data_IF_754093904164
#
_entry.id   IF_754093904164
#
_cell.length_a   1.000
_cell.length_b   1.000
_cell.length_c   1.000
_cell.angle_alpha   90.00
_cell.angle_beta   90.00
_cell.angle_gamma   90.00
#
_symmetry.space_group_name_H-M   'P 1'
#
loop_
_entity.id
_entity.type
_entity.pdbx_description
1 polymer ?
#
# COMPACT_ATOMS: atom_id res chain seq x y z
N UNK A 1 -11.73 11.20 21.64
CA UNK A 1 -10.48 10.59 21.52
C UNK A 1 -9.90 11.21 20.31
N UNK A 2 -8.65 11.42 20.14
CA UNK A 2 -7.71 11.93 19.05
C UNK A 2 -7.25 10.99 18.49
N UNK A 3 -7.67 10.51 17.31
CA UNK A 3 -6.90 9.77 16.54
C UNK A 3 -5.69 10.07 15.94
N UNK A 4 -4.33 9.55 16.16
CA UNK A 4 -3.19 10.14 15.54
C UNK A 4 -2.96 9.53 14.31
N UNK A 5 -2.86 9.88 13.10
CA UNK A 5 -2.16 9.92 11.94
C UNK A 5 -1.00 10.43 11.15
N UNK A 6 -0.67 9.36 10.93
CA UNK A 6 0.94 9.80 10.63
C UNK A 6 1.68 9.39 9.16
N UNK A 7 1.88 10.63 8.30
CA UNK A 7 1.97 10.44 6.63
C UNK A 7 3.72 10.53 6.62
N UNK A 8 3.90 9.18 5.97
CA UNK A 8 5.41 9.05 5.50
C UNK A 8 5.73 8.31 4.19
N UNK A 9 6.88 8.32 3.90
CA UNK A 9 7.39 7.83 2.55
C UNK A 9 7.30 6.28 3.13
N UNK A 10 7.38 5.07 2.07
CA UNK A 10 7.17 3.89 2.62
C UNK A 10 8.63 3.44 2.27
N UNK A 11 9.91 3.37 2.91
CA UNK A 11 11.46 3.41 2.38
C UNK A 11 11.63 2.15 3.08
N UNK A 12 11.03 1.41 4.17
CA UNK A 12 11.52 -0.22 4.53
C UNK A 12 10.55 -1.28 3.95
N UNK A 13 10.77 -2.58 4.15
CA UNK A 13 10.26 -3.04 3.42
C UNK A 13 8.91 -3.63 3.92
N UNK A 14 8.95 -3.27 5.62
CA UNK A 14 7.62 -3.69 6.31
C UNK A 14 6.85 -2.14 6.02
N UNK A 15 6.78 -1.23 6.01
CA UNK A 15 5.92 -0.10 5.68
C UNK A 15 5.74 -0.20 4.14
N UNK A 16 6.27 -0.61 2.82
CA UNK A 16 5.83 -0.57 1.63
C UNK A 16 4.99 -2.18 1.70
N UNK A 17 5.26 -3.26 2.35
CA UNK A 17 4.34 -3.94 2.28
C UNK A 17 3.33 -4.00 3.39
N UNK A 18 3.15 -3.28 4.09
CA UNK A 18 1.54 -2.71 4.81
C UNK A 18 0.98 -1.76 3.57
N UNK A 19 1.21 -0.91 2.70
CA UNK A 19 0.38 0.04 2.05
C UNK A 19 0.52 -1.15 0.72
N UNK A 20 1.19 -1.85 0.86
CA UNK A 20 0.76 -2.96 -0.72
C UNK A 20 -0.27 -3.57 0.07
N UNK A 21 -0.44 -4.49 0.84
CA UNK A 21 -1.52 -5.21 1.59
C UNK A 21 -2.88 -4.36 1.55
N UNK A 22 -2.60 -2.96 1.74
CA UNK A 22 -3.80 -2.43 1.89
C UNK A 22 -4.37 -2.40 0.25
N UNK A 23 -3.60 -2.00 -0.59
CA UNK A 23 -3.63 -1.78 -1.95
C UNK A 23 -4.68 -2.84 -2.32
N UNK A 24 -3.90 -4.43 -1.46
CA UNK A 24 -4.76 -5.64 -2.34
C UNK A 24 -6.24 -5.69 -1.44
N UNK A 25 -6.53 -5.71 -0.54
CA UNK A 25 -7.51 -5.53 0.46
C UNK A 25 -8.88 -4.19 -0.07
N UNK A 26 -8.12 -3.79 -0.83
CA UNK A 26 -9.05 -2.59 -1.06
C UNK A 26 -9.30 -2.63 -2.64
N UNK A 27 -8.66 -3.01 -3.14
CA UNK A 27 -8.68 -3.21 -4.93
C UNK A 27 -9.03 -4.52 -5.05
N UNK A 28 -8.36 -5.69 -4.94
CA UNK A 28 -8.53 -7.08 -4.60
C UNK A 28 -10.13 -7.82 -4.22
N UNK A 29 -9.86 -7.91 -2.52
CA UNK A 29 -10.76 -7.93 -1.76
C UNK A 29 -11.74 -7.62 -1.99
N UNK A 30 -11.99 -5.82 -1.85
CA UNK A 30 -13.44 -5.48 -1.79
C UNK A 30 -13.91 -5.27 -3.01
N UNK A 31 -13.13 -4.74 -4.42
CA UNK A 31 -13.62 -4.33 -5.23
C UNK A 31 -13.53 -5.31 -6.44
N UNK A 32 -12.67 -6.95 -6.48
CA UNK A 32 -12.21 -7.62 -7.38
C UNK A 32 -11.49 -7.08 -8.71
N UNK A 33 -10.12 -5.92 -8.42
CA UNK A 33 -9.62 -5.63 -9.69
C UNK A 33 -8.53 -6.09 -9.29
N UNK A 34 -7.80 -6.43 -10.76
CA UNK A 34 -5.94 -5.92 -10.70
C UNK A 34 -5.78 -7.46 -9.79
N UNK A 35 -6.60 -8.74 -10.20
CA UNK A 35 -6.89 -10.23 -9.44
C UNK A 35 -5.56 -10.99 -9.93
N UNK A 36 -4.63 -10.59 -11.76
CA UNK A 36 -4.03 -11.02 -12.01
C UNK A 36 -3.01 -10.80 -11.73
N UNK A 37 -1.91 -9.58 -11.28
CA UNK A 37 -1.25 -9.08 -10.43
C UNK A 37 -0.73 -9.44 -9.28
N UNK A 38 -1.71 -9.15 -8.25
CA UNK A 38 -2.05 -9.28 -6.96
C UNK A 38 -0.87 -10.86 -6.83
N UNK A 39 -0.32 -10.68 -5.67
CA UNK A 39 0.26 -11.76 -5.06
C UNK A 39 -0.75 -12.19 -4.04
N UNK A 40 -1.39 -13.20 -4.41
CA UNK A 40 -2.74 -13.69 -3.20
C UNK A 40 -2.55 -14.45 -2.50
N UNK A 41 -0.85 -15.04 -2.25
CA UNK A 41 -0.17 -16.00 -1.53
C UNK A 41 0.07 -15.06 -0.01
N UNK A 42 0.54 -13.92 -0.55
CA UNK A 42 1.35 -12.37 0.43
C UNK A 42 -0.30 -11.54 0.37
N UNK A 43 -0.98 -11.75 0.02
CA UNK A 43 -2.43 -10.48 -0.16
C UNK A 43 -1.29 -9.17 -0.12
N UNK A 44 -0.87 -8.95 -1.54
CA UNK A 44 -0.12 -7.73 -1.56
C UNK A 44 -0.78 -7.55 -2.93
N UNK A 45 -0.77 -6.37 -3.49
CA UNK A 45 -1.28 -5.55 -4.89
C UNK A 45 0.27 -4.90 -4.87
N UNK A 46 1.00 -4.91 -5.88
CA UNK A 46 2.48 -3.91 -6.56
C UNK A 46 2.44 -4.37 -7.84
N UNK A 47 3.01 -3.20 -8.52
CA UNK A 47 3.53 -3.83 -10.09
C UNK A 47 4.83 -3.20 -9.72
N UNK A 48 5.42 -3.08 -11.21
CA UNK A 48 7.05 -3.11 -11.55
C UNK A 48 7.19 -1.58 -11.49
N UNK A 49 6.48 -0.75 -11.80
CA UNK A 49 6.49 0.75 -11.37
C UNK A 49 6.57 1.58 -9.98
N UNK A 50 6.50 0.55 -8.88
CA UNK A 50 6.20 0.54 -7.29
C UNK A 50 7.83 0.47 -7.22
N UNK A 51 8.80 -0.22 -7.64
CA UNK A 51 10.33 -0.35 -7.82
C UNK A 51 11.02 1.08 -7.72
N UNK A 52 10.52 1.76 -8.98
CA UNK A 52 11.15 3.32 -9.05
C UNK A 52 9.84 4.66 -8.69
N UNK A 53 8.96 4.05 -7.71
CA UNK A 53 7.77 5.07 -7.18
C UNK A 53 7.89 5.80 -6.34
N UNK A 54 7.85 6.91 -5.59
CA UNK A 54 7.77 7.18 -4.37
C UNK A 54 6.06 6.42 -3.94
N UNK A 55 6.37 5.58 -2.76
CA UNK A 55 5.26 5.18 -2.55
C UNK A 55 4.88 5.59 -0.50
N UNK A 56 3.60 6.90 -0.75
CA UNK A 56 3.79 7.03 0.66
C UNK A 56 2.27 6.58 1.00
N UNK A 57 2.76 6.20 2.53
CA UNK A 57 1.47 5.57 3.52
C UNK A 57 0.96 6.20 4.95
N UNK A 58 -0.48 6.22 4.49
CA UNK A 58 -1.02 7.13 5.94
C UNK A 58 -1.30 5.83 6.87
N UNK A 59 -0.49 6.26 8.53
CA UNK A 59 -0.85 5.06 9.36
C UNK A 59 -1.64 5.88 10.73
N UNK A 60 -2.39 4.94 10.94
CA UNK A 60 -3.02 4.98 12.28
C UNK A 60 -2.38 4.07 13.44
N UNK A 61 -1.92 4.35 14.20
CA UNK A 61 -1.15 3.32 15.29
C UNK A 61 -0.37 1.93 14.93
N UNK A 62 -0.02 2.15 13.72
CA UNK A 62 1.14 1.32 13.10
C UNK A 62 0.31 0.77 11.96
N UNK A 63 -0.71 1.31 11.53
CA UNK A 63 -1.94 0.30 10.57
C UNK A 63 -1.96 1.12 9.81
N UNK A 64 -1.44 0.76 7.84
CA UNK A 64 -1.37 1.53 6.90
C UNK A 64 -3.31 1.69 7.12
N UNK A 65 -3.41 2.98 6.18
CA UNK A 65 -4.92 3.15 6.22
C UNK A 65 -5.36 3.87 5.54
N UNK A 66 -4.00 4.49 4.70
CA UNK A 66 -4.39 4.92 3.24
C UNK A 66 -2.95 4.84 2.60
N UNK A 67 -2.58 4.74 1.63
CA UNK A 67 -1.39 4.96 0.69
C UNK A 67 -1.56 5.69 -1.09
N UNK A 68 -0.56 6.12 -1.87
CA UNK A 68 -0.24 6.50 -2.80
C UNK A 68 1.00 6.27 -3.22
N UNK A 69 0.80 6.56 -4.45
CA UNK A 69 2.23 6.22 -5.24
C UNK A 69 2.03 7.88 -6.32
N UNK A 70 3.31 8.28 -6.03
CA UNK A 70 3.90 9.28 -7.05
C UNK A 70 4.84 8.67 -7.94
N UNK A 71 4.48 8.63 -9.10
CA UNK A 71 5.59 8.09 -10.50
C UNK A 71 6.63 9.18 -10.70
N UNK A 72 7.91 8.90 -10.58
CA UNK A 72 8.50 9.92 -11.52
C UNK A 72 9.08 9.62 -12.68
N UNK A 73 8.44 10.92 -13.68
CA UNK A 73 8.57 10.26 -15.24
C UNK A 73 9.93 10.56 -15.57
#
# INVERSE_FOLDING_TARGET
MNTKYEVRVAETASDRQACFRLRYDVYVAELGRNTEVADHDRRELSDSEDAEAIVVGVFSEGVAVATARISLA
#
